data_IF_198684483061
#
_entry.id   IF_198684483061
#
_cell.length_a   1.000
_cell.length_b   1.000
_cell.length_c   1.000
_cell.angle_alpha   90.00
_cell.angle_beta   90.00
_cell.angle_gamma   90.00
#
_symmetry.space_group_name_H-M   'P 1'
#
loop_
_entity.id
_entity.type
_entity.pdbx_description
1 polymer ?
#
# COMPACT_ATOMS: atom_id res chain seq x y z
N UNK A 1 -25.95 7.36 21.84
CA UNK A 1 -25.11 6.29 21.81
C UNK A 1 -24.42 6.26 20.79
N UNK A 2 -22.99 6.23 20.35
CA UNK A 2 -22.41 6.04 19.25
C UNK A 2 -22.38 4.61 19.43
N UNK A 3 -23.17 3.63 18.35
CA UNK A 3 -23.12 2.50 17.67
C UNK A 3 -21.51 2.48 16.96
N UNK A 4 -20.66 2.14 18.06
CA UNK A 4 -19.20 1.24 17.56
C UNK A 4 -19.32 0.40 16.69
N UNK A 5 -19.22 0.85 14.81
CA UNK A 5 -19.35 -0.05 13.65
C UNK A 5 -17.70 -1.01 13.73
N UNK A 6 -18.41 -2.20 13.61
CA UNK A 6 -16.89 -2.90 13.54
C UNK A 6 -16.03 -2.38 12.47
N UNK A 7 -15.89 -1.37 12.04
CA UNK A 7 -15.14 -0.43 10.83
C UNK A 7 -14.47 0.35 11.77
N UNK A 8 -15.23 0.90 12.96
CA UNK A 8 -14.56 1.84 14.25
C UNK A 8 -13.63 1.09 14.98
N UNK A 9 -13.81 -0.03 15.10
CA UNK A 9 -13.29 -0.62 16.42
C UNK A 9 -11.86 -1.23 15.08
N UNK A 10 -12.13 -1.51 14.03
CA UNK A 10 -10.97 -1.80 13.36
C UNK A 10 -10.27 -0.29 12.98
N UNK A 11 -10.58 0.49 12.71
CA UNK A 11 -9.88 2.24 12.91
C UNK A 11 -9.01 2.25 13.65
N UNK A 12 -9.12 1.28 15.07
CA UNK A 12 -9.04 2.10 16.64
C UNK A 12 -7.73 1.02 16.61
N UNK A 13 -8.08 -0.67 16.37
CA UNK A 13 -7.03 -0.99 17.08
C UNK A 13 -5.61 -1.28 15.74
N UNK A 14 -5.82 -0.97 14.39
CA UNK A 14 -5.42 -1.44 13.37
C UNK A 14 -5.89 -2.90 12.66
N UNK A 15 -5.33 -2.54 11.64
CA UNK A 15 -5.91 -3.69 10.75
C UNK A 15 -5.12 -5.22 10.92
N UNK A 16 -4.23 -5.30 11.39
CA UNK A 16 -2.94 -6.49 11.89
C UNK A 16 -3.80 -6.95 12.95
N UNK A 17 -4.05 -6.53 14.10
CA UNK A 17 -5.29 -7.28 15.40
C UNK A 17 -6.35 -7.85 15.22
N UNK A 18 -6.77 -7.79 13.52
CA UNK A 18 -8.06 -8.56 13.37
C UNK A 18 -8.10 -9.91 13.00
N UNK A 19 -8.77 -11.13 13.54
CA UNK A 19 -8.91 -11.84 12.66
C UNK A 19 -10.24 -12.10 12.14
N UNK A 20 -10.33 -11.80 10.72
CA UNK A 20 -11.05 -12.33 9.72
C UNK A 20 -11.79 -13.72 9.51
N UNK A 21 -10.58 -14.77 9.97
CA UNK A 21 -10.96 -15.89 9.54
C UNK A 21 -12.27 -16.81 10.04
N UNK A 22 -12.92 -16.11 10.64
CA UNK A 22 -14.43 -16.64 11.21
C UNK A 22 -15.50 -15.87 10.45
N UNK A 23 -15.39 -14.87 9.52
CA UNK A 23 -16.30 -14.09 8.71
C UNK A 23 -15.99 -14.81 7.68
N UNK A 24 -17.61 -14.81 6.17
CA UNK A 24 -17.68 -15.39 5.34
C UNK A 24 -17.14 -13.87 4.65
N UNK A 25 -16.81 -14.03 3.01
CA UNK A 25 -16.53 -13.08 2.20
C UNK A 25 -17.28 -12.06 2.10
N UNK A 26 -18.52 -12.61 1.89
CA UNK A 26 -20.12 -11.63 1.97
C UNK A 26 -19.86 -10.42 2.87
N UNK A 27 -19.60 -10.60 4.46
CA UNK A 27 -19.04 -10.01 5.05
C UNK A 27 -17.98 -9.19 5.27
N UNK A 28 -17.27 -10.00 5.09
CA UNK A 28 -15.55 -9.71 5.01
C UNK A 28 -15.30 -8.31 4.18
N UNK A 29 -15.88 -8.65 2.92
CA UNK A 29 -15.34 -7.54 1.61
C UNK A 29 -15.90 -5.86 2.15
N UNK A 30 -17.37 -6.47 1.99
CA UNK A 30 -17.68 -4.95 2.30
C UNK A 30 -17.07 -4.31 3.78
N UNK A 31 -16.77 -4.81 4.91
CA UNK A 31 -16.74 -4.48 6.04
C UNK A 31 -15.13 -3.96 6.10
N UNK A 32 -13.88 -4.80 5.09
CA UNK A 32 -12.73 -4.33 4.75
C UNK A 32 -12.94 -2.99 4.07
N UNK A 33 -13.43 -2.60 2.81
CA UNK A 33 -13.98 -1.57 2.42
C UNK A 33 -13.99 -0.56 3.62
N UNK A 34 -15.15 -0.52 4.13
CA UNK A 34 -15.47 0.66 5.16
C UNK A 34 -14.65 0.77 5.90
N UNK A 35 -13.61 0.33 6.61
CA UNK A 35 -12.56 -0.11 7.32
C UNK A 35 -11.57 0.95 7.14
N UNK A 36 -10.94 0.39 5.65
CA UNK A 36 -10.07 1.22 4.68
C UNK A 36 -10.72 2.69 4.97
N UNK A 37 -11.57 3.13 4.22
CA UNK A 37 -11.98 4.57 3.85
C UNK A 37 -12.56 5.04 5.25
N UNK A 38 -12.25 4.43 6.91
CA UNK A 38 -12.16 5.10 7.98
C UNK A 38 -10.80 5.31 7.88
N UNK A 39 -9.92 4.33 7.75
CA UNK A 39 -8.46 4.98 7.89
C UNK A 39 -8.10 6.00 6.83
N UNK A 40 -8.50 5.81 5.73
CA UNK A 40 -8.07 6.77 4.99
C UNK A 40 -8.58 8.30 5.29
N UNK A 41 -9.36 8.86 5.76
CA UNK A 41 -10.51 9.90 6.20
C UNK A 41 -9.32 9.95 7.54
N UNK A 42 -8.53 9.24 8.41
CA UNK A 42 -8.05 9.33 9.25
C UNK A 42 -6.49 9.86 8.97
N UNK A 43 -6.01 9.84 7.75
CA UNK A 43 -4.28 9.72 7.28
C UNK A 43 -3.78 8.50 7.71
N UNK A 44 -4.60 7.42 7.93
CA UNK A 44 -3.34 5.94 8.39
C UNK A 44 -3.56 5.46 7.22
N UNK A 45 -2.88 6.15 6.04
CA UNK A 45 -2.79 5.54 4.56
C UNK A 45 -2.48 3.55 4.74
N UNK A 46 -1.38 4.04 4.93
CA UNK A 46 -0.73 2.54 5.26
C UNK A 46 -2.08 1.35 5.79
N UNK A 47 -3.08 1.83 6.93
CA UNK A 47 -4.38 0.57 7.36
C UNK A 47 -4.66 0.73 5.76
N UNK A 48 -5.64 1.90 5.30
CA UNK A 48 -5.90 1.98 4.45
C UNK A 48 -6.30 0.96 3.04
N UNK A 49 -4.48 1.26 2.43
CA UNK A 49 -4.19 0.09 1.59
C UNK A 49 -4.25 -1.24 1.93
N UNK A 50 -3.64 -1.56 3.08
CA UNK A 50 -3.63 -2.87 3.88
C UNK A 50 -5.35 -3.52 3.17
N UNK A 51 -6.06 -3.12 4.19
CA UNK A 51 -7.76 -2.80 4.37
C UNK A 51 -7.92 -3.56 2.82
N UNK A 52 -7.74 -2.31 1.67
CA UNK A 52 -8.71 -2.31 0.40
C UNK A 52 -7.76 -3.94 -0.40
N UNK A 53 -6.27 -3.76 -0.47
CA UNK A 53 -5.50 -5.33 -0.48
C UNK A 53 -5.89 -6.34 0.11
N UNK A 54 -6.49 -6.36 1.35
CA UNK A 54 -7.02 -7.67 1.96
C UNK A 54 -8.50 -7.76 1.62
N UNK A 55 -9.41 -6.45 0.85
CA UNK A 55 -10.84 -6.90 0.26
C UNK A 55 -10.84 -7.32 -0.87
N UNK A 56 -9.67 -7.33 -1.54
CA UNK A 56 -9.22 -7.26 -3.15
C UNK A 56 -9.52 -6.29 -3.66
N UNK A 57 -9.93 -4.92 -3.78
CA UNK A 57 -10.55 -3.49 -4.38
C UNK A 57 -9.54 -3.44 -5.43
N UNK A 58 -8.92 -3.62 -6.30
CA UNK A 58 -7.95 -3.33 -7.22
C UNK A 58 -8.46 -1.99 -8.14
N UNK A 59 -9.70 -2.00 -8.18
CA UNK A 59 -10.44 -0.47 -9.00
C UNK A 59 -9.83 0.51 -7.50
N UNK A 60 -10.21 0.78 -6.03
CA UNK A 60 -9.99 1.45 -5.42
C UNK A 60 -8.32 1.76 -5.09
N UNK A 61 -7.46 0.59 -4.81
CA UNK A 61 -6.38 0.58 -5.05
C UNK A 61 -5.63 1.41 -6.02
N UNK A 62 -5.91 1.39 -7.42
CA UNK A 62 -5.29 2.34 -8.50
C UNK A 62 -5.72 3.82 -8.19
N UNK A 63 -7.00 3.87 -7.98
CA UNK A 63 -7.81 5.61 -7.88
C UNK A 63 -6.84 6.11 -6.79
N UNK A 64 -6.33 5.80 -5.73
CA UNK A 64 -5.72 5.95 -4.53
C UNK A 64 -3.85 6.01 -4.69
N UNK A 65 -3.70 5.20 -5.63
CA UNK A 65 -2.24 4.88 -6.08
C UNK A 65 -1.86 6.25 -6.73
N UNK A 66 -2.94 6.56 -7.68
CA UNK A 66 -3.03 7.79 -8.91
C UNK A 66 -2.64 8.61 -8.11
N UNK A 67 -4.03 8.96 -7.25
CA UNK A 67 -4.22 10.10 -6.34
C UNK A 67 -2.48 10.79 -5.48
N UNK A 68 -1.75 9.73 -5.01
CA UNK A 68 -0.76 9.42 -3.95
C UNK A 68 0.61 9.88 -5.34
N UNK A 69 0.54 8.96 -6.56
CA UNK A 69 1.48 9.71 -7.30
C UNK A 69 1.51 10.83 -7.72
N UNK A 70 0.34 11.36 -8.13
CA UNK A 70 -0.35 13.00 -8.04
C UNK A 70 0.49 14.10 -7.34
N UNK A 71 0.40 12.94 -5.67
CA UNK A 71 0.66 14.31 -4.59
C UNK A 71 2.07 13.86 -4.17
N UNK A 72 3.16 13.37 -5.48
CA UNK A 72 4.70 13.36 -4.87
C UNK A 72 4.89 11.76 -3.71
N UNK A 73 3.55 10.96 -3.36
CA UNK A 73 3.57 10.26 -2.18
C UNK A 73 3.88 8.77 -2.94
N UNK A 74 5.06 8.72 -3.27
CA UNK A 74 5.17 7.58 -3.87
C UNK A 74 5.94 6.35 -3.50
N UNK A 75 6.43 6.62 -2.22
CA UNK A 75 5.77 5.28 -0.99
C UNK A 75 4.66 4.67 -1.30
N UNK A 76 3.64 5.38 -0.94
CA UNK A 76 2.45 5.02 -1.02
C UNK A 76 1.44 4.59 -2.58
N UNK A 77 2.20 5.45 -2.92
CA UNK A 77 1.37 5.06 -4.89
C UNK A 77 2.07 3.45 -4.86
N UNK A 78 3.41 3.18 -4.79
CA UNK A 78 3.89 2.02 -5.10
C UNK A 78 3.04 0.87 -3.91
N UNK A 79 3.06 1.11 -2.85
CA UNK A 79 2.21 0.17 -1.97
C UNK A 79 0.71 -0.52 -2.62
N UNK A 80 0.52 0.65 -3.38
CA UNK A 80 -1.38 0.68 -3.68
C UNK A 80 -0.81 0.24 -5.33
N UNK A 81 0.06 -0.02 -6.41
CA UNK A 81 0.00 -0.84 -6.88
C UNK A 81 0.57 -2.11 -6.99
N UNK A 82 1.40 -2.31 -6.09
CA UNK A 82 1.65 -4.13 -6.28
C UNK A 82 0.77 -5.31 -5.92
N UNK A 83 -0.27 -4.96 -5.20
CA UNK A 83 -1.21 -6.02 -4.99
C UNK A 83 -2.05 -5.71 -6.41
N UNK A 84 -2.04 -4.94 -6.85
CA UNK A 84 -3.11 -5.03 -8.43
C UNK A 84 -2.05 -5.55 -9.37
N UNK A 85 -0.71 -5.24 -9.47
CA UNK A 85 0.16 -6.01 -10.50
C UNK A 85 -0.02 -5.43 -11.76
N UNK A 86 -0.41 -4.17 -12.24
CA UNK A 86 -0.19 -4.08 -13.39
C UNK A 86 1.34 -3.45 -13.15
N UNK A 87 1.79 -3.78 -14.23
CA UNK A 87 3.44 -3.68 -14.88
C UNK A 87 3.45 -2.39 -15.19
N UNK A 88 2.82 -0.96 -16.19
CA UNK A 88 3.41 -0.08 -16.61
C UNK A 88 3.18 0.80 -15.32
N UNK A 89 2.33 0.73 -14.11
CA UNK A 89 2.26 1.68 -13.03
C UNK A 89 3.31 1.17 -12.06
N UNK A 90 4.14 -0.09 -12.18
CA UNK A 90 5.28 -1.01 -10.89
C UNK A 90 6.44 -0.22 -11.87
N UNK A 91 6.48 -0.06 -13.06
CA UNK A 91 7.58 0.29 -13.95
C UNK A 91 7.62 1.74 -13.71
N UNK A 92 6.97 2.36 -13.86
CA UNK A 92 6.82 3.73 -13.78
C UNK A 92 7.23 4.56 -12.10
N UNK A 93 6.29 4.03 -11.22
CA UNK A 93 6.63 4.36 -9.69
C UNK A 93 8.05 3.38 -9.45
N UNK A 94 8.48 2.58 -9.83
CA UNK A 94 10.17 1.85 -9.27
C UNK A 94 10.87 2.79 -10.44
N UNK A 95 10.94 3.17 -11.35
CA UNK A 95 11.46 4.35 -11.87
C UNK A 95 11.51 5.81 -11.06
N UNK A 96 10.48 6.65 -10.46
CA UNK A 96 10.35 7.46 -9.58
C UNK A 96 11.29 6.94 -8.07
N UNK A 97 10.79 5.75 -7.47
CA UNK A 97 11.38 5.90 -6.00
C UNK A 97 12.55 5.36 -6.62
N UNK A 98 13.65 5.22 -7.35
CA UNK A 98 14.90 5.04 -7.77
C UNK A 98 15.30 6.66 -7.39
N UNK A 99 14.92 7.28 -8.50
CA UNK A 99 14.84 8.88 -8.72
C UNK A 99 14.88 9.74 -7.48
N UNK A 100 14.07 9.32 -6.45
CA UNK A 100 14.18 10.27 -5.38
C UNK A 100 14.69 9.70 -4.14
N UNK A 101 15.42 8.40 -3.97
CA UNK A 101 16.30 7.83 -3.33
C UNK A 101 15.22 6.96 -2.10
N UNK A 102 14.01 6.76 -2.50
CA UNK A 102 12.92 5.98 -1.98
C UNK A 102 13.35 3.91 -2.52
N UNK A 103 14.89 3.67 -2.15
CA UNK A 103 15.35 2.78 -2.56
C UNK A 103 14.59 0.92 -2.69
N UNK A 104 14.89 1.20 -0.83
CA UNK A 104 13.69 0.32 -0.35
C UNK A 104 12.35 -0.11 -0.73
N UNK A 105 11.99 0.99 -1.21
CA UNK A 105 10.17 0.87 -2.22
C UNK A 105 10.63 -0.10 -3.76
N UNK A 106 11.55 0.84 -4.48
CA UNK A 106 11.73 0.46 -5.66
C UNK A 106 12.26 -0.84 -5.41
N UNK A 107 12.80 -1.88 -4.82
CA UNK A 107 13.51 -2.84 -4.65
C UNK A 107 11.61 -3.58 -4.39
N UNK A 108 11.21 -3.47 -3.36
CA UNK A 108 9.72 -4.06 -3.34
C UNK A 108 8.97 -4.70 -4.84
N UNK A 109 9.02 -3.35 -5.76
CA UNK A 109 8.70 -2.84 -7.17
C UNK A 109 9.04 -3.78 -8.01
N UNK A 110 10.36 -3.47 -7.62
CA UNK A 110 11.19 -4.59 -9.01
C UNK A 110 11.37 -6.42 -8.47
N UNK A 111 11.07 -6.67 -7.19
CA UNK A 111 10.96 -7.53 -6.85
C UNK A 111 9.73 -8.39 -7.17
N UNK A 112 8.34 -7.47 -7.12
CA UNK A 112 7.49 -8.24 -7.69
C UNK A 112 6.85 -8.12 -9.48
N UNK A 113 8.12 -7.04 -9.60
CA UNK A 113 8.08 -7.49 -11.52
C UNK A 113 9.02 -8.90 -11.70
N UNK A 114 9.49 -9.02 -10.96
CA UNK A 114 10.61 -10.30 -10.99
C UNK A 114 11.87 -9.60 -12.11
N UNK A 115 12.15 -8.17 -11.76
CA UNK A 115 13.13 -8.18 -12.19
C UNK A 115 14.74 -7.80 -11.75
N UNK A 116 15.38 -9.17 -11.64
CA UNK A 116 16.53 -9.49 -10.91
C UNK A 116 17.64 -8.50 -11.00
N UNK A 117 17.54 -8.19 -12.08
CA UNK A 117 18.84 -7.59 -12.53
C UNK A 117 18.69 -5.84 -11.73
N UNK A 118 17.42 -5.53 -11.83
CA UNK A 118 17.24 -4.07 -11.21
C UNK A 118 17.37 -4.08 -9.81
N UNK A 119 17.24 -4.99 -8.92
CA UNK A 119 17.18 -5.08 -7.71
C UNK A 119 18.84 -5.32 -7.13
N UNK A 120 19.29 -6.07 -7.87
CA UNK A 120 20.62 -6.21 -7.85
C UNK A 120 21.52 -4.93 -8.11
N UNK A 121 21.09 -4.22 -9.20
CA UNK A 121 21.94 -2.86 -9.63
C UNK A 121 21.65 -1.83 -8.19
N UNK A 122 20.29 -1.67 -8.03
CA UNK A 122 19.83 -0.88 -6.61
C UNK A 122 20.85 -1.67 -5.45
N UNK A 123 20.35 -2.34 -4.76
CA UNK A 123 21.37 -3.20 -3.99
C UNK A 123 22.79 -2.80 -3.92
N UNK A 124 23.41 -3.02 -5.09
CA UNK A 124 25.10 -2.66 -5.55
C UNK A 124 25.61 -1.19 -5.23
N UNK A 125 24.50 -0.49 -5.81
CA UNK A 125 24.61 1.05 -5.71
C UNK A 125 23.99 2.00 -4.69
N UNK A 126 23.25 1.85 -3.95
CA UNK A 126 22.43 2.45 -3.56
C UNK A 126 22.01 2.20 -1.64
N UNK A 127 22.20 -0.11 -1.58
CA UNK A 127 21.95 -0.51 -0.72
C UNK A 127 20.47 -0.74 -0.28
N UNK A 128 19.64 -1.90 1.15
CA UNK A 128 18.50 -1.76 1.01
C UNK A 128 17.76 -0.98 1.95
N UNK A 129 17.62 -0.12 2.73
CA UNK A 129 17.45 0.50 3.27
C UNK A 129 17.04 2.31 2.81
N UNK A 130 15.85 2.54 2.57
CA UNK A 130 15.87 3.98 2.50
C UNK A 130 16.33 4.41 3.79
N UNK A 131 17.49 5.44 3.28
CA UNK A 131 18.11 6.56 4.16
C UNK A 131 17.12 7.11 4.15
N UNK A 132 16.81 7.26 5.59
CA UNK A 132 16.07 8.58 6.06
C UNK A 132 16.77 9.38 6.19
N UNK A 133 16.76 10.60 5.48
CA UNK A 133 17.52 11.80 5.90
C UNK A 133 17.00 12.33 6.96
N UNK A 134 17.66 12.04 8.21
CA UNK A 134 17.40 12.63 8.98
C UNK A 134 17.53 14.17 9.15
N UNK A 135 16.27 14.95 9.52
CA UNK A 135 16.30 16.74 9.55
C UNK A 135 14.95 17.19 10.22
#
# INVERSE_FOLDING_TARGET
MEIQTLASLIANKGIDQIDFSMLSEDVKIPMLNDAAYLFFKMDKHLDAIKSWTLAGNKAKLIEIGDWFYESAKFKLAALSYIPVKDKSRLENIGQLCIREGIYGTAIKVYKELNDKAMVSFIIENFGEEDKEMGQ
#
